data_IF_628742990465
#
_entry.id   IF_628742990465
#
_cell.length_a   1.000
_cell.length_b   1.000
_cell.length_c   1.000
_cell.angle_alpha   90.00
_cell.angle_beta   90.00
_cell.angle_gamma   90.00
#
_symmetry.space_group_name_H-M   'P 1'
#
loop_
_entity.id
_entity.type
_entity.pdbx_description
1 polymer ?
#
# COMPACT_ATOMS: atom_id res chain seq x y z
N UNK A 1 -7.94 11.21 8.39
CA UNK A 1 -7.59 11.02 7.17
C UNK A 1 -6.53 12.14 6.40
N UNK A 2 -6.96 13.43 6.59
CA UNK A 2 -6.59 14.59 6.55
C UNK A 2 -5.14 14.39 6.60
N UNK A 3 -3.90 13.84 7.54
CA UNK A 3 -2.73 13.71 7.99
C UNK A 3 -1.87 12.52 7.48
N UNK A 4 -2.70 11.52 6.98
CA UNK A 4 -1.78 10.67 6.75
C UNK A 4 -1.12 11.06 5.47
N UNK A 5 -1.47 12.07 4.51
CA UNK A 5 -0.84 12.41 3.50
C UNK A 5 1.00 13.21 3.99
N UNK A 6 0.16 14.31 5.47
CA UNK A 6 1.34 14.90 6.20
C UNK A 6 2.54 13.92 6.31
N UNK A 7 2.04 13.16 7.11
CA UNK A 7 3.00 11.87 7.24
C UNK A 7 3.60 11.27 6.19
N UNK A 8 3.38 10.75 5.17
CA UNK A 8 3.75 10.54 4.39
C UNK A 8 5.13 11.19 3.65
N UNK A 9 4.67 13.21 3.52
CA UNK A 9 5.83 13.59 3.38
C UNK A 9 6.69 13.85 4.43
N UNK A 10 6.62 13.80 6.00
CA UNK A 10 7.14 13.59 6.71
C UNK A 10 8.13 12.72 6.97
N UNK A 11 7.71 11.92 6.31
CA UNK A 11 8.91 10.50 6.27
C UNK A 11 9.61 10.19 4.80
N UNK A 12 9.17 11.16 4.38
CA UNK A 12 10.69 11.44 3.12
C UNK A 12 9.55 10.69 1.64
N UNK A 13 8.18 10.68 1.40
CA UNK A 13 7.81 10.89 0.51
C UNK A 13 6.90 11.53 -0.60
N UNK A 14 7.68 11.59 -1.57
CA UNK A 14 6.84 12.67 -2.39
C UNK A 14 5.31 12.32 -2.87
N UNK A 15 4.11 13.20 -2.92
CA UNK A 15 3.00 12.80 -2.93
C UNK A 15 2.70 13.07 -4.37
N UNK A 16 2.11 12.38 -5.44
CA UNK A 16 1.95 12.74 -6.48
C UNK A 16 0.33 13.12 -7.05
N UNK A 17 -0.54 11.70 -6.85
CA UNK A 17 -1.28 11.89 -7.05
C UNK A 17 -2.84 11.45 -6.16
N UNK A 18 -3.60 12.41 -5.33
CA UNK A 18 -4.36 11.79 -4.39
C UNK A 18 -6.22 11.37 -4.47
N UNK A 19 -6.91 9.93 -4.52
CA UNK A 19 -8.33 10.06 -5.90
C UNK A 19 -8.90 9.91 -4.32
N UNK A 20 -10.44 9.81 -4.09
CA UNK A 20 -11.35 9.55 -3.26
C UNK A 20 -12.52 8.94 -4.45
N UNK A 21 -13.17 7.79 -4.21
CA UNK A 21 -13.74 7.47 -4.98
C UNK A 21 -14.87 7.07 -3.97
N UNK A 22 -16.41 7.34 -4.08
CA UNK A 22 -17.73 7.15 -3.48
C UNK A 22 -18.60 6.31 -4.87
N UNK A 23 -18.73 5.06 -4.43
CA UNK A 23 -19.77 4.05 -5.14
C UNK A 23 -20.98 4.53 -5.11
N UNK A 24 -21.89 4.57 -5.85
CA UNK A 24 -22.82 5.87 -5.50
C UNK A 24 -24.32 4.57 -5.39
N UNK A 25 -24.13 3.46 -5.88
CA UNK A 25 -25.03 2.41 -5.67
C UNK A 25 -24.15 1.21 -4.43
N UNK A 26 -23.15 1.18 -4.22
CA UNK A 26 -22.54 -0.04 -3.27
C UNK A 26 -22.27 1.03 -1.43
N UNK A 27 -22.17 2.14 -1.98
CA UNK A 27 -21.42 3.42 -1.13
C UNK A 27 -20.57 2.53 -0.81
N UNK A 28 -19.36 1.89 -1.12
CA UNK A 28 -18.04 1.72 -1.31
C UNK A 28 -17.60 2.94 -1.03
N UNK A 29 -16.35 3.33 -0.54
CA UNK A 29 -15.39 4.43 -0.82
C UNK A 29 -13.89 3.93 -0.52
N UNK A 30 -13.55 4.00 -2.05
CA UNK A 30 -12.30 4.07 -1.81
C UNK A 30 -11.26 5.24 -1.67
N UNK A 31 -10.19 5.59 -1.04
CA UNK A 31 -9.11 6.19 -0.88
C UNK A 31 -7.77 5.84 -1.41
N UNK A 32 -7.24 6.43 -2.45
CA UNK A 32 -5.93 6.04 -2.81
C UNK A 32 -4.80 7.09 -3.20
N UNK A 33 -4.12 6.93 -3.02
CA UNK A 33 -2.56 7.68 -3.09
C UNK A 33 -1.47 7.01 -3.80
N UNK A 34 -0.95 7.40 -4.62
CA UNK A 34 0.51 7.51 -5.15
C UNK A 34 1.28 7.93 -5.15
N UNK A 35 2.41 7.30 -4.44
CA UNK A 35 3.86 7.74 -3.57
C UNK A 35 4.98 7.03 -4.02
N UNK A 36 6.46 8.06 -3.80
CA UNK A 36 7.51 7.74 -3.97
C UNK A 36 8.66 8.15 -3.21
N UNK A 37 9.91 7.48 -2.46
CA UNK A 37 10.47 8.31 -2.28
C UNK A 37 11.07 9.74 -2.87
N UNK A 38 11.32 10.75 -1.98
CA UNK A 38 12.28 11.49 -3.09
C UNK A 38 13.20 11.41 -3.45
N UNK A 39 14.38 10.37 -3.24
CA UNK A 39 15.09 10.52 -4.16
C UNK A 39 14.89 9.29 -5.09
N UNK A 40 13.82 9.07 -5.24
CA UNK A 40 12.85 8.68 -6.21
C UNK A 40 11.95 8.80 -7.31
N UNK A 41 12.13 10.29 -7.24
CA UNK A 41 11.02 11.00 -7.81
C UNK A 41 10.66 11.07 -9.42
N UNK A 42 11.95 10.23 -10.45
CA UNK A 42 12.07 9.49 -11.61
C UNK A 42 12.37 8.38 -11.25
N UNK A 43 11.77 7.32 -10.68
CA UNK A 43 12.54 5.89 -10.12
C UNK A 43 11.35 5.60 -11.42
N UNK A 44 11.81 4.34 -11.57
CA UNK A 44 10.95 3.30 -12.41
C UNK A 44 9.78 2.65 -11.70
N UNK A 45 9.86 2.87 -10.49
CA UNK A 45 8.41 2.31 -9.59
C UNK A 45 7.76 2.85 -8.81
N UNK A 46 6.29 3.24 -8.32
CA UNK A 46 5.77 3.83 -8.47
C UNK A 46 5.04 2.88 -6.44
N UNK A 47 4.81 3.50 -5.11
CA UNK A 47 3.99 3.05 -3.90
C UNK A 47 2.94 3.42 -4.11
N UNK A 48 1.89 2.74 -4.54
CA UNK A 48 0.12 2.73 -4.53
C UNK A 48 -0.40 2.63 -3.18
N UNK A 49 -0.67 2.99 -2.61
CA UNK A 49 -1.73 2.81 -0.96
C UNK A 49 -2.91 3.26 -1.72
N UNK A 50 -3.41 2.21 -1.15
CA UNK A 50 -4.75 2.12 -0.73
C UNK A 50 -5.67 1.58 0.44
N UNK A 51 -6.60 2.37 0.54
CA UNK A 51 -7.85 2.37 1.91
C UNK A 51 -9.18 1.88 1.42
N UNK A 52 -9.50 0.36 1.28
CA UNK A 52 -11.35 0.33 0.85
C UNK A 52 -12.37 0.16 2.27
N UNK A 53 -12.62 1.46 2.60
CA UNK A 53 -14.41 0.97 3.48
C UNK A 53 -15.34 0.78 2.87
N UNK A 54 -15.27 -0.33 3.34
CA UNK A 54 -16.91 -1.32 3.61
C UNK A 54 -17.84 -0.71 4.50
N UNK A 55 -18.81 0.04 3.90
CA UNK A 55 -20.04 0.23 4.33
C UNK A 55 -20.45 -0.05 5.93
N UNK A 56 -20.42 -1.74 5.04
CA UNK A 56 -21.22 -2.02 6.44
C UNK A 56 -20.76 -1.93 7.57
N UNK A 57 -19.20 -2.27 7.30
CA UNK A 57 -18.20 -2.27 8.28
C UNK A 57 -18.26 -1.03 9.28
N UNK A 58 -18.25 -0.12 8.48
CA UNK A 58 -18.64 1.26 8.69
C UNK A 58 -19.68 1.94 10.03
N UNK A 59 -20.67 1.21 9.15
CA UNK A 59 -21.94 1.29 9.64
C UNK A 59 -22.57 0.85 11.10
N UNK A 60 -21.92 -0.74 11.40
CA UNK A 60 -21.84 -1.43 12.20
C UNK A 60 -20.40 -0.84 13.51
N UNK A 61 -19.67 0.45 13.11
CA UNK A 61 -19.38 1.03 13.78
C UNK A 61 -19.53 2.27 14.61
N UNK A 62 -20.18 3.17 13.48
CA UNK A 62 -20.90 3.75 14.12
C UNK A 62 -21.86 3.67 14.95
N UNK A 63 -23.12 2.90 14.49
CA UNK A 63 -23.77 2.13 15.81
C UNK A 63 -22.97 1.89 17.34
N UNK A 64 -21.50 1.34 17.05
CA UNK A 64 -21.18 1.41 18.41
C UNK A 64 -20.86 1.96 19.18
N UNK A 65 -20.22 3.48 18.25
CA UNK A 65 -19.63 4.57 18.70
C UNK A 65 -21.31 5.67 19.57
N UNK A 66 -22.35 5.33 18.37
CA UNK A 66 -23.47 5.78 19.38
C UNK A 66 -24.11 5.72 20.01
N UNK A 67 -24.20 4.20 20.37
CA UNK A 67 -24.58 3.66 21.83
C UNK A 67 -23.44 3.83 23.30
N UNK A 68 -22.15 4.49 23.02
CA UNK A 68 -21.62 4.44 23.84
C UNK A 68 -21.80 6.18 25.20
N UNK A 69 -21.92 5.79 25.99
CA UNK A 69 -22.37 6.46 26.92
C UNK A 69 -21.13 7.92 27.54
N UNK A 70 -20.13 7.27 27.18
CA UNK A 70 -19.05 8.47 26.88
C UNK A 70 -18.18 8.54 25.70
N UNK A 71 -18.01 9.40 24.74
CA UNK A 71 -17.77 9.92 23.57
C UNK A 71 -16.23 9.65 23.36
N UNK A 72 -15.37 9.76 24.91
CA UNK A 72 -13.79 9.37 24.95
C UNK A 72 -13.75 8.46 25.25
N UNK A 73 -14.45 7.32 25.77
CA UNK A 73 -14.75 5.94 25.68
C UNK A 73 -13.54 5.15 24.24
N UNK A 74 -12.74 4.20 24.49
CA UNK A 74 -12.92 3.19 23.13
C UNK A 74 -14.00 2.52 22.63
N UNK A 75 -14.48 2.34 21.59
CA UNK A 75 -15.47 1.83 20.86
C UNK A 75 -14.93 -0.17 21.11
N UNK A 76 -15.83 -1.05 21.55
CA UNK A 76 -16.15 -2.08 21.48
C UNK A 76 -16.07 -2.53 20.19
N UNK A 77 -15.04 -3.69 19.73
CA UNK A 77 -15.28 -4.53 18.94
C UNK A 77 -13.64 -4.38 17.76
N UNK A 78 -13.81 -5.47 16.79
CA UNK A 78 -12.70 -5.53 16.04
C UNK A 78 -12.95 -4.81 14.71
N UNK A 79 -12.58 -3.74 14.57
CA UNK A 79 -13.46 -2.88 12.95
C UNK A 79 -12.42 -2.50 12.17
N UNK A 80 -11.61 -3.09 11.39
CA UNK A 80 -10.71 -2.63 10.74
C UNK A 80 -10.88 -2.56 9.18
N UNK A 81 -10.07 -1.67 8.86
CA UNK A 81 -10.21 -1.79 7.23
C UNK A 81 -8.50 -1.50 6.66
N UNK A 82 -8.71 -2.52 5.21
CA UNK A 82 -7.21 -3.22 4.76
C UNK A 82 -6.33 -1.68 4.68
N UNK A 83 -5.82 -1.45 4.58
CA UNK A 83 -4.65 -0.35 4.56
C UNK A 83 -3.80 -1.48 3.45
N UNK A 84 -3.63 -0.79 2.45
CA UNK A 84 -2.58 -1.56 1.24
C UNK A 84 -1.98 -0.80 0.21
N UNK A 85 -0.57 -1.55 0.56
CA UNK A 85 1.03 -1.11 -0.33
C UNK A 85 0.98 -1.56 -1.38
N UNK A 86 1.20 -1.52 -2.50
CA UNK A 86 1.64 -1.91 -4.02
C UNK A 86 2.32 -1.09 -4.69
N UNK A 87 3.14 -1.81 -4.57
CA UNK A 87 4.33 -1.74 -5.90
C UNK A 87 4.02 -2.33 -6.66
N UNK A 88 4.21 -1.93 -7.65
CA UNK A 88 3.77 -1.92 -9.59
C UNK A 88 5.47 -1.55 -10.17
N UNK A 89 5.36 -3.02 -10.98
CA UNK A 89 6.84 -2.74 -11.53
C UNK A 89 6.54 -2.70 -13.07
N UNK A 90 7.56 -2.15 -13.95
CA UNK A 90 7.55 -2.13 -15.35
C UNK A 90 7.61 -3.52 -15.93
N UNK A 91 7.22 -3.76 -17.16
CA UNK A 91 7.92 -4.89 -17.73
C UNK A 91 9.26 -5.31 -17.46
N UNK A 92 9.62 -6.73 -17.00
CA UNK A 92 10.49 -7.00 -16.55
C UNK A 92 11.33 -8.02 -17.95
N UNK A 93 12.71 -7.69 -18.36
CA UNK A 93 13.68 -8.59 -19.07
C UNK A 93 14.43 -9.26 -18.41
N UNK A 94 14.59 -9.28 -17.33
CA UNK A 94 15.38 -9.99 -16.34
C UNK A 94 14.62 -10.22 -15.00
N UNK A 95 13.70 -11.22 -15.04
CA UNK A 95 12.95 -11.23 -13.41
C UNK A 95 13.79 -11.96 -12.49
N UNK A 96 13.85 -11.35 -11.49
CA UNK A 96 14.02 -12.19 -9.99
C UNK A 96 13.53 -13.41 -10.00
N UNK A 97 14.44 -14.23 -9.35
CA UNK A 97 13.79 -15.44 -8.45
C UNK A 97 12.34 -14.90 -7.55
N UNK A 98 11.18 -15.53 -7.48
CA UNK A 98 10.49 -14.68 -6.85
C UNK A 98 10.32 -15.37 -4.93
N UNK A 99 11.49 -16.61 -5.05
CA UNK A 99 11.31 -17.19 -3.52
C UNK A 99 12.43 -16.34 -2.89
N UNK A 100 13.53 -16.09 -3.45
CA UNK A 100 14.79 -15.15 -2.97
C UNK A 100 14.16 -13.68 -2.34
N UNK A 101 13.28 -13.30 -3.97
CA UNK A 101 12.59 -12.17 -3.46
C UNK A 101 11.81 -11.76 -2.52
N UNK A 102 11.04 -13.11 -2.28
CA UNK A 102 10.16 -13.17 -1.34
C UNK A 102 10.53 -13.16 0.04
N UNK A 103 11.44 -14.04 0.45
CA UNK A 103 12.37 -14.03 1.96
C UNK A 103 12.99 -12.99 1.87
N UNK A 104 13.70 -12.24 1.08
CA UNK A 104 14.88 -10.88 1.41
C UNK A 104 13.46 -9.52 1.07
N UNK A 105 12.96 -9.47 0.84
CA UNK A 105 11.80 -8.69 1.34
C UNK A 105 10.69 -8.73 2.79
N UNK A 106 10.82 -10.10 2.64
CA UNK A 106 9.82 -10.32 4.20
C UNK A 106 11.11 -9.71 5.06
N UNK A 107 12.09 -10.03 5.14
CA UNK A 107 13.55 -9.34 6.39
C UNK A 107 12.93 -8.24 6.43
N UNK A 108 12.90 -7.26 5.22
CA UNK A 108 12.89 -5.89 5.85
C UNK A 108 11.25 -5.11 6.35
N UNK A 109 10.08 -6.09 5.54
CA UNK A 109 9.16 -5.78 6.05
C UNK A 109 8.56 -6.64 7.70
N UNK A 110 9.61 -7.34 7.88
CA UNK A 110 9.43 -8.57 9.31
C UNK A 110 8.09 -8.52 9.30
N UNK A 111 7.33 -8.31 10.50
CA UNK A 111 6.09 -8.83 11.95
C UNK A 111 5.01 -8.00 10.92
N UNK A 112 5.82 -6.68 11.20
CA UNK A 112 4.77 -5.80 11.13
C UNK A 112 4.02 -5.20 9.43
N UNK A 113 4.80 -5.61 8.81
CA UNK A 113 4.40 -4.88 7.02
C UNK A 113 4.32 -6.77 6.46
N UNK A 114 3.55 -7.71 6.76
CA UNK A 114 3.71 -8.99 6.00
C UNK A 114 3.69 -8.77 4.30
N UNK A 115 4.44 -9.32 3.12
CA UNK A 115 4.66 -8.83 2.22
C UNK A 115 4.38 -10.17 1.13
N UNK A 116 2.98 -10.00 0.22
CA UNK A 116 3.21 -11.23 -0.29
C UNK A 116 3.53 -10.43 -1.83
N UNK A 117 4.62 -11.65 -2.93
CA UNK A 117 5.14 -11.91 -4.07
C UNK A 117 4.81 -11.74 -4.86
N UNK A 118 4.13 -11.60 -6.24
CA UNK A 118 3.37 -12.38 -7.25
C UNK A 118 4.04 -11.71 -8.70
N UNK A 119 4.33 -12.53 -9.86
CA UNK A 119 4.72 -12.09 -11.10
C UNK A 119 3.95 -13.00 -11.51
N UNK A 120 2.87 -12.04 -12.92
CA UNK A 120 1.92 -12.67 -13.80
C UNK A 120 2.80 -12.41 -15.33
N UNK A 121 2.69 -13.47 -15.72
CA UNK A 121 3.07 -13.34 -17.84
C UNK A 121 1.57 -13.02 -18.96
N UNK A 122 1.96 -11.91 -19.37
CA UNK A 122 1.04 -11.78 -20.08
C UNK A 122 1.23 -11.66 -21.61
N UNK A 123 0.80 -12.13 -22.73
CA UNK A 123 0.45 -11.90 -24.00
C UNK A 123 -0.39 -11.59 -24.45
N UNK A 124 0.30 -10.52 -25.54
CA UNK A 124 -0.88 -9.96 -26.02
C UNK A 124 -1.48 -10.28 -27.48
N UNK A 125 -0.43 -11.70 -28.18
CA UNK A 125 -1.07 -12.87 -28.88
C UNK A 125 -0.12 -13.76 -29.05
N UNK A 126 -0.55 -14.79 -29.15
CA UNK A 126 0.25 -16.16 -29.00
C UNK A 126 0.98 -16.55 -28.92
N UNK A 127 1.58 -15.89 -30.55
CA UNK A 127 2.98 -15.73 -30.41
C UNK A 127 3.85 -14.50 -30.26
N UNK A 128 3.08 -13.95 -29.12
CA UNK A 128 4.25 -13.19 -28.75
C UNK A 128 5.18 -13.65 -27.61
N UNK A 129 6.32 -13.27 -27.47
CA UNK A 129 7.16 -13.27 -26.12
C UNK A 129 6.13 -12.84 -25.05
N UNK A 130 6.30 -13.42 -23.84
CA UNK A 130 5.66 -12.69 -22.55
C UNK A 130 6.17 -11.99 -21.87
N UNK A 131 5.16 -10.98 -21.89
CA UNK A 131 5.87 -9.70 -20.93
C UNK A 131 5.59 -10.41 -19.66
N UNK A 132 6.45 -10.60 -18.60
CA UNK A 132 6.33 -10.41 -17.42
C UNK A 132 6.16 -9.09 -16.40
N UNK A 133 5.15 -9.25 -15.59
CA UNK A 133 5.14 -7.99 -14.44
C UNK A 133 5.15 -8.85 -12.92
N UNK A 134 5.98 -7.67 -12.09
CA UNK A 134 6.47 -8.03 -10.90
C UNK A 134 5.57 -6.91 -9.92
N UNK A 135 4.64 -7.93 -9.06
CA UNK A 135 4.23 -7.10 -7.83
C UNK A 135 4.77 -7.88 -6.67
N UNK A 136 4.41 -6.26 -6.01
CA UNK A 136 4.75 -6.55 -4.17
C UNK A 136 3.77 -6.10 -3.29
N UNK A 137 2.99 -6.79 -2.25
CA UNK A 137 1.53 -6.47 -1.80
C UNK A 137 2.15 -6.45 -0.27
N UNK A 138 1.82 -4.93 0.39
CA UNK A 138 1.45 -5.24 1.93
C UNK A 138 0.20 -5.23 2.23
N UNK A 139 -0.33 -5.69 3.72
CA UNK A 139 -1.60 -5.39 3.36
C UNK A 139 -1.79 -5.33 5.35
N UNK A 140 -1.88 -4.68 5.57
CA UNK A 140 -2.19 -3.94 7.05
C UNK A 140 -3.66 -3.63 7.82
N UNK A 141 -4.35 -4.06 8.84
CA UNK A 141 -5.30 -3.86 8.88
C UNK A 141 -5.35 -2.66 10.06
N UNK A 142 -5.96 -1.80 9.71
CA UNK A 142 -6.12 -0.43 10.42
C UNK A 142 -7.41 -0.38 11.53
N UNK A 143 -7.27 0.11 12.54
CA UNK A 143 -8.41 0.14 13.64
C UNK A 143 -9.27 1.20 13.36
N UNK A 144 -10.42 0.99 13.24
CA UNK A 144 -11.26 2.14 13.31
C UNK A 144 -11.98 3.04 14.79
N UNK A 145 -11.19 2.17 15.83
CA UNK A 145 -10.94 2.53 17.13
C UNK A 145 -10.19 3.49 17.16
N UNK A 146 -9.00 3.50 17.02
CA UNK A 146 -7.32 4.01 16.61
C UNK A 146 -7.96 5.03 15.78
N UNK A 147 -8.33 5.23 14.65
CA UNK A 147 -8.92 6.10 13.47
C UNK A 147 -9.29 7.37 14.52
N UNK A 148 -10.48 7.03 14.84
CA UNK A 148 -11.51 7.68 15.40
C UNK A 148 -11.13 8.54 16.81
N UNK A 149 -10.01 7.56 17.84
CA UNK A 149 -9.22 8.89 18.50
C UNK A 149 -8.02 9.64 18.22
N UNK A 150 -7.79 9.35 16.80
CA UNK A 150 -6.84 10.26 16.10
C UNK A 150 -5.78 9.97 16.44
N UNK A 151 -5.50 8.37 16.91
CA UNK A 151 -3.88 8.05 17.14
C UNK A 151 -3.22 7.44 16.04
N UNK A 152 -3.26 8.18 15.02
CA UNK A 152 -2.45 7.98 13.84
C UNK A 152 -0.87 7.67 13.69
N UNK A 153 -0.51 8.07 14.52
CA UNK A 153 0.77 7.64 14.99
C UNK A 153 1.71 5.74 14.89
N UNK A 154 0.75 4.97 14.40
CA UNK A 154 0.75 3.68 14.57
C UNK A 154 1.05 3.19 12.65
N UNK A 155 0.71 4.42 11.71
CA UNK A 155 0.52 4.00 10.57
C UNK A 155 2.50 5.15 9.91
N UNK A 156 2.74 5.68 10.68
CA UNK A 156 4.24 6.04 11.17
C UNK A 156 5.37 4.98 10.86
N UNK A 157 5.44 3.96 11.61
CA UNK A 157 6.33 2.70 11.64
C UNK A 157 6.30 2.07 10.25
N UNK A 158 5.33 1.97 9.49
CA UNK A 158 4.55 1.22 8.36
C UNK A 158 5.29 2.43 7.13
N UNK A 159 4.98 3.40 7.25
CA UNK A 159 5.32 4.34 6.05
C UNK A 159 6.74 4.19 6.16
N UNK A 160 7.62 4.49 7.07
CA UNK A 160 9.35 3.75 7.74
C UNK A 160 9.89 2.66 6.93
N UNK A 161 8.68 1.54 7.01
CA UNK A 161 9.06 0.33 6.39
C UNK A 161 8.91 0.28 5.04
N UNK A 162 7.48 0.74 4.44
CA UNK A 162 7.32 1.05 3.09
C UNK A 162 8.48 2.30 2.57
N UNK A 163 9.44 3.26 2.76
CA UNK A 163 10.23 3.29 2.56
C UNK A 163 11.68 3.35 2.56
N UNK A 164 12.10 1.74 3.42
CA UNK A 164 12.74 1.05 3.34
C UNK A 164 12.60 0.20 2.30
N UNK A 165 11.80 -0.36 1.91
CA UNK A 165 11.67 -1.44 0.95
C UNK A 165 11.50 -0.72 -0.88
N UNK A 166 11.39 0.65 -0.60
CA UNK A 166 11.02 1.18 -1.57
C UNK A 166 12.44 1.57 -2.16
N UNK A 167 13.40 2.06 -1.49
CA UNK A 167 14.65 2.04 -1.75
C UNK A 167 15.59 0.67 -2.08
N UNK A 168 15.14 -0.20 -1.15
CA UNK A 168 15.53 -1.79 -1.88
C UNK A 168 15.13 -2.40 -2.86
N UNK A 169 14.37 -1.70 -3.34
CA UNK A 169 13.79 -2.68 -4.37
C UNK A 169 14.45 -1.42 -5.95
N UNK A 170 14.58 -0.11 -5.73
CA UNK A 170 14.65 0.14 -6.56
C UNK A 170 16.18 0.31 -6.41
N UNK A 171 16.89 -0.08 -5.94
CA UNK A 171 18.21 -0.34 -6.13
C UNK A 171 18.96 -1.67 -7.07
N UNK A 172 17.21 -2.83 -7.02
CA UNK A 172 17.60 -4.06 -7.47
C UNK A 172 16.87 -3.77 -9.26
N UNK A 173 16.09 -2.72 -9.68
CA UNK A 173 15.16 -3.19 -10.55
C UNK A 173 15.47 -2.57 -11.67
N UNK A 174 16.97 -1.65 -12.10
CA UNK A 174 17.56 -1.69 -12.89
C UNK A 174 18.28 -2.88 -13.54
N UNK A 175 18.60 -4.00 -12.58
CA UNK A 175 19.34 -4.93 -13.05
C UNK A 175 18.09 -6.04 -14.04
N UNK A 176 16.50 -5.85 -13.69
CA UNK A 176 15.54 -6.56 -14.19
C UNK A 176 14.84 -5.98 -15.23
N UNK A 177 14.89 -4.42 -15.25
CA UNK A 177 14.16 -3.91 -16.85
C UNK A 177 15.19 -3.99 -17.59
N UNK A 178 16.48 -3.99 -17.39
CA UNK A 178 17.62 -4.49 -18.38
C UNK A 178 18.06 -3.11 -18.96
N UNK A 179 19.44 -2.52 -19.95
CA UNK A 179 19.79 -1.36 -20.75
C UNK A 179 18.66 -0.79 -21.59
N UNK A 180 17.62 -1.43 -21.40
CA UNK A 180 16.55 -0.85 -22.70
C UNK A 180 15.77 0.52 -22.07
N UNK A 181 16.06 1.09 -21.13
CA UNK A 181 14.87 2.25 -20.37
C UNK A 181 15.30 2.96 -20.08
N UNK A 182 16.26 3.81 -20.92
CA UNK A 182 16.42 5.55 -20.27
C UNK A 182 15.64 6.42 -21.37
#
# INVERSE_FOLDING_TARGET
MSDLKSHAVDHGFHVHDERHFVETYSLRQLWEVDLHPEEACTGPIDLHVSLEIDPRTLLSFEDVVLAMDDPDDEPQGDFTFPLVFTWAFPPLTNPPDLLVLATEVAGLGGIELPLEISAIDSFQKVTDAPERSLSVIGRVPISLAMVYRGENEAVCPLLDKCREISLDLLERVPAWIGDSSF
#
